data_IF_345778457193
#
_entry.id   IF_345778457193
#
_cell.length_a   1.000
_cell.length_b   1.000
_cell.length_c   1.000
_cell.angle_alpha   90.00
_cell.angle_beta   90.00
_cell.angle_gamma   90.00
#
_symmetry.space_group_name_H-M   'P 1'
#
loop_
_entity.id
_entity.type
_entity.pdbx_description
1 polymer ?
#
# COMPACT_ATOMS: atom_id res chain seq x y z
N UNK A 1 -0.03 -17.47 -46.63
CA UNK A 1 0.44 -16.30 -46.76
C UNK A 1 -0.43 -15.68 -45.46
N UNK A 2 -0.54 -16.53 -44.10
CA UNK A 2 -2.03 -16.30 -43.50
C UNK A 2 -1.89 -14.99 -42.84
N UNK A 3 -3.15 -14.46 -42.41
CA UNK A 3 -3.26 -13.35 -41.84
C UNK A 3 -3.17 -13.61 -40.05
N UNK A 4 -1.96 -13.06 -39.23
CA UNK A 4 -1.91 -12.99 -38.23
C UNK A 4 -2.33 -11.60 -37.95
N UNK A 5 -3.35 -11.50 -37.64
CA UNK A 5 -3.68 -9.72 -37.50
C UNK A 5 -4.49 -10.49 -36.17
N UNK A 6 -3.94 -11.62 -35.14
CA UNK A 6 -4.67 -11.52 -34.01
C UNK A 6 -4.05 -10.37 -33.15
N UNK A 7 -4.97 -9.08 -32.82
CA UNK A 7 -4.40 -8.11 -31.81
C UNK A 7 -3.37 -9.04 -30.80
N UNK A 8 -2.56 -8.74 -29.78
CA UNK A 8 -1.61 -9.24 -28.80
C UNK A 8 -2.46 -7.96 -27.65
N UNK A 9 -2.63 -8.25 -25.92
CA UNK A 9 -3.36 -9.87 -25.83
C UNK A 9 -4.05 -10.53 -26.88
N UNK A 10 -4.32 -11.84 -26.52
CA UNK A 10 -6.15 -12.57 -27.16
C UNK A 10 -6.86 -11.96 -26.31
N UNK A 11 -7.79 -11.78 -27.05
CA UNK A 11 -9.14 -11.17 -26.42
C UNK A 11 -9.79 -12.54 -25.67
N UNK A 12 -10.21 -11.71 -24.66
CA UNK A 12 -10.87 -12.61 -23.70
C UNK A 12 -11.88 -12.19 -22.80
N UNK A 13 -12.75 -12.72 -22.37
CA UNK A 13 -13.75 -12.18 -21.19
C UNK A 13 -13.45 -11.23 -19.99
N UNK A 14 -13.93 -10.84 -19.32
CA UNK A 14 -13.28 -10.16 -17.86
C UNK A 14 -13.25 -11.26 -17.31
N UNK A 15 -14.32 -12.48 -16.95
CA UNK A 15 -14.15 -13.64 -15.96
C UNK A 15 -12.86 -14.75 -16.44
N UNK A 16 -12.56 -14.32 -17.87
CA UNK A 16 -11.30 -15.31 -17.90
C UNK A 16 -9.97 -14.32 -17.34
N UNK A 17 -10.03 -13.14 -17.56
CA UNK A 17 -8.78 -12.22 -17.52
C UNK A 17 -9.07 -12.59 -15.86
N UNK A 18 -9.59 -12.13 -15.15
CA UNK A 18 -9.62 -12.37 -13.88
C UNK A 18 -9.28 -13.51 -13.49
N UNK A 19 -9.71 -14.74 -13.79
CA UNK A 19 -9.68 -16.21 -13.23
C UNK A 19 -8.08 -16.14 -13.92
N UNK A 20 -7.46 -15.91 -14.98
CA UNK A 20 -6.03 -15.99 -15.05
C UNK A 20 -4.91 -15.06 -14.28
N UNK A 21 -5.43 -13.96 -14.14
CA UNK A 21 -5.23 -13.02 -12.62
C UNK A 21 -4.71 -14.04 -11.19
N UNK A 22 -5.96 -14.62 -11.17
CA UNK A 22 -6.28 -15.46 -9.83
C UNK A 22 -5.82 -16.80 -9.93
N UNK A 23 -4.87 -17.73 -11.25
CA UNK A 23 -4.20 -18.71 -11.50
C UNK A 23 -2.99 -17.96 -11.18
N UNK A 24 -2.29 -17.05 -11.49
CA UNK A 24 -1.23 -16.52 -11.75
C UNK A 24 -0.98 -16.20 -10.01
N UNK A 25 -1.99 -15.97 -9.35
CA UNK A 25 -1.72 -15.69 -7.51
C UNK A 25 -1.39 -16.99 -7.31
N UNK A 26 -2.35 -17.69 -7.04
CA UNK A 26 -2.56 -18.91 -6.41
C UNK A 26 -1.53 -19.77 -6.61
N UNK A 27 -0.45 -19.60 -8.37
CA UNK A 27 0.37 -20.02 -8.58
C UNK A 27 1.53 -20.09 -7.61
N UNK A 28 2.00 -18.35 -7.82
CA UNK A 28 2.72 -17.98 -6.46
C UNK A 28 2.68 -18.18 -5.03
N UNK A 29 1.46 -18.58 -4.37
CA UNK A 29 1.09 -19.23 -3.32
C UNK A 29 1.77 -20.60 -3.62
N UNK A 30 1.03 -20.81 -3.96
CA UNK A 30 1.04 -22.58 -4.42
C UNK A 30 2.81 -22.88 -3.96
N UNK A 31 3.46 -22.38 -4.91
CA UNK A 31 5.16 -22.41 -5.25
C UNK A 31 6.16 -21.80 -4.15
N UNK A 32 5.36 -20.76 -3.38
CA UNK A 32 5.69 -20.68 -2.42
C UNK A 32 5.58 -20.76 -0.29
N UNK A 33 4.98 -22.02 -1.53
CA UNK A 33 4.63 -22.91 0.67
C UNK A 33 6.14 -23.17 1.01
N UNK A 34 7.00 -23.01 0.33
CA UNK A 34 8.29 -23.45 1.01
C UNK A 34 9.43 -22.73 0.38
N UNK A 35 10.45 -22.82 0.92
CA UNK A 35 11.40 -21.26 0.27
C UNK A 35 12.02 -21.67 -0.73
N UNK A 36 12.60 -21.14 -1.75
CA UNK A 36 13.25 -20.98 -3.41
C UNK A 36 14.60 -22.04 -2.61
N UNK A 37 14.41 -23.62 -3.44
CA UNK A 37 15.73 -24.40 -3.20
C UNK A 37 16.42 -24.63 -4.36
N UNK A 38 16.04 -23.71 -5.64
CA UNK A 38 16.72 -23.77 -7.11
C UNK A 38 16.93 -22.37 -7.40
N UNK A 39 17.92 -21.83 -7.88
CA UNK A 39 17.68 -21.07 -9.24
C UNK A 39 16.32 -20.71 -10.61
N UNK A 40 15.99 -21.82 -10.61
CA UNK A 40 14.55 -22.46 -11.32
C UNK A 40 13.45 -21.98 -10.56
N UNK A 41 13.24 -22.03 -9.66
CA UNK A 41 12.56 -22.00 -8.60
C UNK A 41 11.87 -20.83 -8.09
N UNK A 42 13.51 -20.17 -8.01
CA UNK A 42 13.55 -18.44 -7.45
C UNK A 42 12.69 -17.75 -8.96
N UNK A 43 13.58 -17.99 -9.85
CA UNK A 43 13.36 -17.05 -11.48
C UNK A 43 11.59 -17.44 -11.95
N UNK A 44 11.25 -19.05 -11.36
CA UNK A 44 9.82 -18.71 -11.96
C UNK A 44 9.13 -17.72 -10.79
N UNK A 45 8.82 -17.86 -9.68
CA UNK A 45 8.69 -17.09 -8.65
C UNK A 45 8.70 -15.50 -9.29
N UNK A 46 9.83 -15.03 -9.86
CA UNK A 46 9.83 -13.69 -9.85
C UNK A 46 9.31 -13.05 -11.03
N UNK A 47 9.23 -14.14 -12.40
CA UNK A 47 8.33 -14.49 -13.66
C UNK A 47 6.86 -14.18 -13.09
N UNK A 48 6.28 -14.72 -12.45
CA UNK A 48 5.04 -15.45 -11.56
C UNK A 48 4.48 -13.30 -10.97
N UNK A 49 5.60 -12.64 -10.37
CA UNK A 49 5.46 -11.40 -9.69
C UNK A 49 5.23 -10.68 -10.80
N UNK A 50 6.12 -10.54 -11.55
CA UNK A 50 6.15 -9.76 -13.25
C UNK A 50 5.33 -9.72 -13.77
N UNK A 51 4.56 -10.98 -14.24
CA UNK A 51 3.45 -11.21 -15.12
C UNK A 51 2.14 -10.95 -14.32
N UNK A 52 2.23 -11.15 -13.16
CA UNK A 52 0.99 -10.46 -12.05
C UNK A 52 0.69 -8.74 -12.20
N UNK A 53 1.97 -8.01 -12.52
CA UNK A 53 1.68 -6.94 -12.43
C UNK A 53 1.60 -6.32 -13.40
N UNK A 54 2.40 -6.88 -14.78
CA UNK A 54 2.30 -6.74 -16.04
C UNK A 54 1.04 -6.98 -16.99
N UNK A 55 -0.03 -7.46 -16.19
CA UNK A 55 -1.27 -8.33 -16.95
C UNK A 55 -1.91 -6.70 -17.30
N UNK A 56 -2.84 -6.30 -15.84
CA UNK A 56 -3.01 -4.85 -16.06
C UNK A 56 -3.09 -4.09 -17.00
N UNK A 57 -1.60 -3.94 -17.29
CA UNK A 57 -1.09 -2.91 -18.16
C UNK A 57 -1.29 -3.38 -19.78
N UNK A 58 -1.28 -4.94 -20.18
CA UNK A 58 -1.23 -5.48 -21.29
C UNK A 58 -3.13 -5.25 -21.80
N UNK A 59 -3.94 -6.08 -20.52
CA UNK A 59 -5.64 -5.46 -20.59
C UNK A 59 -5.80 -3.90 -20.87
N UNK A 60 -5.64 -3.01 -20.50
CA UNK A 60 -5.87 -1.82 -20.44
C UNK A 60 -6.96 -1.13 -21.69
N UNK A 61 -8.01 -0.52 -21.14
CA UNK A 61 -8.68 0.05 -21.81
C UNK A 61 -9.72 -0.80 -22.87
N UNK A 62 -9.86 -2.61 -22.38
CA UNK A 62 -10.57 -3.68 -22.61
C UNK A 62 -11.93 -3.55 -21.78
N UNK A 63 -11.41 -2.99 -20.96
CA UNK A 63 -12.72 -3.70 -20.19
C UNK A 63 -13.16 -2.19 -19.18
N UNK A 64 -14.33 -2.61 -18.59
CA UNK A 64 -14.57 -1.04 -17.82
C UNK A 64 -13.54 -0.88 -16.99
N UNK A 65 -13.40 0.70 -17.02
CA UNK A 65 -12.77 1.42 -15.53
C UNK A 65 -12.59 0.90 -14.39
N UNK A 66 -13.85 0.39 -13.74
CA UNK A 66 -14.25 -0.13 -12.37
C UNK A 66 -13.85 -1.56 -12.03
N UNK A 67 -14.29 -2.24 -13.44
CA UNK A 67 -13.54 -3.68 -13.16
C UNK A 67 -12.14 -3.88 -12.90
N UNK A 68 -11.19 -3.11 -14.19
CA UNK A 68 -10.02 -2.90 -14.27
C UNK A 68 -9.43 -2.49 -13.24
N UNK A 69 -9.93 -1.98 -12.62
CA UNK A 69 -9.55 -0.95 -11.11
C UNK A 69 -9.38 -2.01 -10.06
N UNK A 70 -10.27 -2.84 -9.89
CA UNK A 70 -9.90 -3.87 -9.40
C UNK A 70 -8.55 -4.90 -9.74
N UNK A 71 -9.08 -5.58 -10.66
CA UNK A 71 -7.48 -6.37 -10.96
C UNK A 71 -5.84 -5.23 -11.04
N UNK A 72 -5.83 -4.54 -11.51
CA UNK A 72 -4.99 -3.62 -11.04
C UNK A 72 -4.33 -3.35 -10.10
N UNK A 73 -5.66 -2.43 -8.78
CA UNK A 73 -5.29 -2.20 -7.43
C UNK A 73 -4.67 -3.86 -6.58
N UNK A 74 -5.43 -5.20 -6.67
CA UNK A 74 -5.11 -6.06 -6.07
C UNK A 74 -3.17 -6.20 -7.29
N UNK A 75 -3.27 -6.85 -8.27
CA UNK A 75 -1.91 -6.63 -9.46
C UNK A 75 -0.99 -6.12 -8.83
N UNK A 76 -1.12 -4.99 -8.76
CA UNK A 76 0.08 -4.06 -8.03
C UNK A 76 0.48 -4.07 -6.64
N UNK A 77 -0.58 -3.92 -5.73
CA UNK A 77 -0.10 -4.18 -4.41
C UNK A 77 -0.04 -5.66 -3.67
N UNK A 78 0.10 -6.33 -4.02
CA UNK A 78 0.26 -7.63 -4.05
C UNK A 78 1.30 -8.35 -4.81
N UNK A 79 1.29 -7.64 -5.72
CA UNK A 79 2.54 -7.52 -6.69
C UNK A 79 4.05 -6.79 -5.68
N UNK A 80 3.58 -5.77 -5.01
CA UNK A 80 5.22 -5.38 -4.15
C UNK A 80 5.38 -6.14 -3.00
N UNK A 81 3.74 -6.92 -2.54
CA UNK A 81 4.21 -7.75 -1.43
C UNK A 81 4.91 -9.23 -1.97
N UNK A 82 5.02 -9.88 -3.08
CA UNK A 82 5.77 -10.71 -3.65
C UNK A 82 7.19 -10.02 -3.76
N UNK A 83 7.25 -9.01 -4.25
CA UNK A 83 8.55 -8.21 -4.39
C UNK A 83 9.57 -8.42 -2.85
N UNK A 84 9.01 -7.98 -2.09
CA UNK A 84 9.29 -7.49 -0.23
C UNK A 84 9.48 -9.14 0.15
N UNK A 85 8.70 -10.15 -0.46
CA UNK A 85 8.72 -11.23 0.40
C UNK A 85 10.25 -12.32 -0.54
N UNK A 86 10.11 -11.83 -1.98
CA UNK A 86 11.21 -12.31 -2.52
C UNK A 86 12.87 -11.65 -1.70
N UNK A 87 12.78 -10.41 -1.58
CA UNK A 87 14.05 -9.48 -1.23
C UNK A 87 14.17 -10.54 0.37
N UNK A 88 13.00 -10.57 1.35
CA UNK A 88 13.41 -10.98 1.96
C UNK A 88 13.88 -12.38 2.48
N UNK A 89 13.74 -13.48 1.18
CA UNK A 89 14.39 -14.65 1.30
C UNK A 89 15.82 -13.98 0.50
N UNK A 90 16.30 -13.64 -0.18
CA UNK A 90 17.18 -12.87 -1.07
C UNK A 90 18.24 -12.50 0.67
N UNK A 91 17.59 -11.97 1.18
CA UNK A 91 18.43 -11.25 2.36
C UNK A 91 18.49 -12.22 3.87
N UNK A 92 17.76 -13.64 3.55
CA UNK A 92 17.48 -14.79 4.50
C UNK A 92 19.42 -15.24 4.70
N UNK A 93 19.45 -15.74 6.04
CA UNK A 93 20.69 -16.58 6.27
C UNK A 93 20.16 -17.62 6.26
N UNK A 94 19.09 -18.14 6.61
CA UNK A 94 18.16 -19.65 7.48
C UNK A 94 16.96 -19.89 6.11
N UNK A 95 16.81 -21.02 5.32
CA UNK A 95 16.02 -21.73 4.32
C UNK A 95 15.28 -22.25 4.77
N UNK A 96 15.56 -22.96 5.98
CA UNK A 96 14.75 -24.01 6.80
C UNK A 96 13.79 -23.42 7.34
N UNK A 97 13.64 -21.98 8.25
CA UNK A 97 12.61 -21.30 8.64
C UNK A 97 12.05 -19.87 8.07
N UNK A 98 12.13 -20.05 6.85
CA UNK A 98 11.79 -19.13 5.89
C UNK A 98 10.09 -19.19 5.69
N UNK A 99 9.31 -18.03 6.16
CA UNK A 99 7.74 -17.77 6.18
C UNK A 99 7.13 -18.34 4.93
N UNK A 100 6.23 -19.09 4.47
CA UNK A 100 5.20 -18.85 3.17
C UNK A 100 4.88 -17.85 2.81
N UNK A 101 4.75 -17.38 1.60
CA UNK A 101 3.92 -15.75 1.55
C UNK A 101 2.19 -15.83 1.63
N UNK A 102 2.23 -16.81 1.88
CA UNK A 102 0.38 -16.48 2.43
C UNK A 102 0.52 -16.43 3.46
N UNK A 103 1.58 -16.48 4.58
CA UNK A 103 1.36 -16.03 6.00
C UNK A 103 1.94 -14.45 5.72
N UNK A 104 2.26 -14.16 4.78
CA UNK A 104 2.91 -12.56 5.05
C UNK A 104 1.79 -11.90 4.73
N UNK A 105 0.29 -12.61 3.74
CA UNK A 105 -0.96 -12.00 3.36
C UNK A 105 -1.76 -11.28 5.12
N UNK A 106 -1.31 -12.04 5.55
CA UNK A 106 -1.95 -11.21 7.66
C UNK A 106 -0.91 -10.54 7.82
N UNK A 107 0.67 -10.69 7.78
CA UNK A 107 1.14 -9.75 8.60
C UNK A 107 1.81 -8.63 7.74
N UNK A 108 1.09 -7.18 7.44
CA UNK A 108 0.75 -6.36 6.43
C UNK A 108 1.79 -5.52 7.08
N UNK A 109 1.74 -5.33 8.42
CA UNK A 109 2.66 -4.32 9.35
C UNK A 109 3.38 -5.13 10.32
N UNK A 110 4.61 -4.30 10.53
CA UNK A 110 5.18 -4.93 12.08
C UNK A 110 4.36 -4.68 13.38
N UNK A 111 4.24 -5.47 13.91
CA UNK A 111 3.30 -6.00 15.30
C UNK A 111 3.70 -4.60 15.86
N UNK A 112 2.81 -3.82 16.19
CA UNK A 112 3.49 -2.36 17.12
C UNK A 112 2.33 -3.13 18.43
N UNK A 113 2.77 -3.50 19.33
CA UNK A 113 2.39 -4.00 20.72
C UNK A 113 2.27 -2.53 21.05
N UNK A 114 1.06 -2.40 20.90
CA UNK A 114 0.53 -1.09 21.63
C UNK A 114 0.30 -1.37 22.79
N UNK A 115 1.80 -1.54 23.73
CA UNK A 115 1.56 -1.83 25.19
C UNK A 115 0.57 -3.04 25.71
N UNK A 116 0.01 -3.77 24.87
CA UNK A 116 -0.93 -4.95 25.53
C UNK A 116 0.46 -5.45 25.63
N UNK A 117 0.41 -6.49 26.61
CA UNK A 117 1.26 -7.66 27.01
C UNK A 117 0.84 -8.81 26.01
N UNK A 118 1.94 -9.71 25.55
CA UNK A 118 1.73 -10.78 24.82
C UNK A 118 0.57 -11.94 25.23
N UNK A 119 -0.26 -11.80 26.43
CA UNK A 119 -1.14 -12.55 26.82
C UNK A 119 -2.46 -11.85 26.27
N UNK A 120 -2.63 -11.06 25.75
CA UNK A 120 -4.23 -10.48 25.46
C UNK A 120 -4.90 -11.02 24.35
N UNK A 121 -6.19 -11.77 25.15
CA UNK A 121 -6.92 -12.59 24.34
C UNK A 121 -8.38 -12.05 24.51
N UNK A 122 -8.79 -11.29 23.44
CA UNK A 122 -10.29 -10.80 23.32
C UNK A 122 -11.59 -11.79 23.18
N UNK A 123 -12.59 -11.02 24.67
CA UNK A 123 -13.62 -11.69 24.67
C UNK A 123 -14.75 -11.83 23.46
N UNK A 124 -15.22 -12.52 23.28
CA UNK A 124 -15.92 -13.18 22.00
C UNK A 124 -17.36 -11.57 21.89
N UNK A 125 -17.46 -10.92 23.25
CA UNK A 125 -18.15 -9.84 23.25
C UNK A 125 -17.44 -8.51 22.58
N UNK A 126 -16.10 -8.25 22.91
CA UNK A 126 -15.45 -7.24 22.20
C UNK A 126 -15.32 -7.48 20.93
N UNK A 127 -15.23 -8.77 20.61
CA UNK A 127 -15.13 -9.39 18.99
C UNK A 127 -16.17 -9.08 18.21
N UNK A 128 -17.89 -8.97 18.67
CA UNK A 128 -18.46 -8.80 18.48
C UNK A 128 -19.07 -7.17 18.38
N UNK A 129 -18.59 -6.51 19.52
CA UNK A 129 -18.54 -4.90 19.35
C UNK A 129 -17.43 -4.58 18.56
N UNK A 130 -16.57 -5.27 18.02
CA UNK A 130 -15.59 -4.59 17.53
C UNK A 130 -16.50 -4.45 15.84
N UNK A 131 -16.96 -5.72 15.40
CA UNK A 131 -17.58 -6.03 14.02
C UNK A 131 -19.10 -5.07 14.24
N UNK A 132 -19.73 -5.24 15.14
CA UNK A 132 -20.95 -3.86 15.08
C UNK A 132 -20.61 -2.45 14.79
N UNK A 133 -19.35 -2.17 15.45
CA UNK A 133 -18.72 -0.82 15.20
C UNK A 133 -18.52 -0.65 14.02
N UNK A 134 -17.78 -1.56 13.17
CA UNK A 134 -17.02 -1.67 11.64
C UNK A 134 -17.95 -1.44 11.00
N UNK A 135 -19.18 -2.33 10.78
CA UNK A 135 -20.35 -1.98 10.12
C UNK A 135 -21.01 -1.42 10.15
N UNK A 136 -21.31 -0.59 11.46
CA UNK A 136 -21.80 1.01 11.08
C UNK A 136 -21.01 1.86 10.36
N UNK A 137 -19.36 1.97 10.81
CA UNK A 137 -18.60 2.77 10.00
C UNK A 137 -18.70 2.57 8.35
N UNK A 138 -18.80 1.02 8.14
CA UNK A 138 -18.97 0.99 6.81
C UNK A 138 -20.07 1.10 6.18
N UNK A 139 -20.91 1.33 6.67
CA UNK A 139 -22.30 1.96 6.27
C UNK A 139 -22.42 3.44 5.88
N UNK A 140 -22.08 4.55 6.73
CA UNK A 140 -21.70 5.72 7.20
C UNK A 140 -20.98 6.02 5.97
N UNK A 141 -19.67 5.73 6.01
CA UNK A 141 -18.51 5.59 4.87
C UNK A 141 -19.19 5.63 3.41
N UNK A 142 -20.06 4.27 3.23
CA UNK A 142 -20.48 3.55 2.09
C UNK A 142 -21.68 5.07 1.29
N UNK A 143 -22.63 5.69 2.42
CA UNK A 143 -23.24 6.79 2.11
C UNK A 143 -22.67 7.92 1.77
N UNK A 144 -21.63 8.38 2.93
CA UNK A 144 -20.99 9.65 2.04
C UNK A 144 -20.08 9.30 0.45
N UNK A 145 -19.83 8.05 0.88
CA UNK A 145 -18.88 7.88 -0.77
C UNK A 145 -19.61 7.87 -2.04
N UNK A 146 -20.71 7.25 -2.12
CA UNK A 146 -21.89 7.19 -3.27
C UNK A 146 -22.30 8.89 -3.24
N UNK A 147 -22.66 9.76 -2.00
CA UNK A 147 -22.92 10.92 -2.17
C UNK A 147 -21.98 12.04 -2.63
N UNK A 148 -20.26 11.96 -2.23
CA UNK A 148 -19.21 12.68 -2.99
C UNK A 148 -19.28 11.93 -4.63
N UNK A 149 -19.33 10.74 -4.96
CA UNK A 149 -19.42 10.34 -5.66
C UNK A 149 -20.38 10.41 -7.33
N UNK A 150 -21.55 10.50 -6.44
CA UNK A 150 -22.53 11.57 -7.07
C UNK A 150 -21.97 12.98 -7.73
N UNK A 151 -21.76 13.54 -6.63
CA UNK A 151 -21.26 15.00 -7.44
C UNK A 151 -20.21 14.86 -7.49
N UNK A 152 -19.26 14.00 -7.93
CA UNK A 152 -18.32 14.27 -8.72
C UNK A 152 -18.54 13.74 -9.86
N UNK A 153 -19.27 12.82 -10.50
CA UNK A 153 -20.12 12.22 -11.27
C UNK A 153 -20.94 13.41 -12.24
N UNK A 154 -21.74 14.10 -11.45
CA UNK A 154 -22.22 15.55 -12.13
C UNK A 154 -21.31 16.42 -12.59
N UNK A 155 -20.14 16.20 -12.14
CA UNK A 155 -19.32 17.56 -12.25
C UNK A 155 -17.89 16.78 -13.63
N UNK A 156 -18.33 15.51 -13.75
CA UNK A 156 -17.23 14.75 -14.55
C UNK A 156 -17.01 15.04 -16.16
N UNK A 157 -18.59 15.62 -17.01
CA UNK A 157 -18.33 16.07 -18.25
C UNK A 157 -17.52 17.34 -18.36
N UNK A 158 -16.78 17.95 -17.39
CA UNK A 158 -16.22 19.07 -17.40
C UNK A 158 -14.62 18.80 -17.49
N UNK A 159 -14.20 17.81 -17.36
CA UNK A 159 -13.02 17.40 -17.46
C UNK A 159 -11.84 17.96 -18.41
N UNK A 160 -11.54 19.17 -18.43
CA UNK A 160 -10.49 19.52 -19.58
C UNK A 160 -9.14 18.51 -18.89
N UNK A 161 -8.73 17.72 -19.66
CA UNK A 161 -7.04 17.12 -19.12
C UNK A 161 -6.01 18.07 -19.79
N UNK A 162 -5.60 18.76 -18.95
CA UNK A 162 -4.66 19.86 -18.44
C UNK A 162 -3.60 19.00 -20.06
N UNK A 163 -3.03 20.07 -21.12
CA UNK A 163 -2.76 19.98 -22.58
C UNK A 163 -0.41 19.87 -21.78
N UNK A 164 -0.29 20.05 -20.91
CA UNK A 164 1.29 19.75 -20.38
C UNK A 164 1.09 19.16 -18.77
N UNK A 165 1.57 18.50 -18.62
CA UNK A 165 2.12 17.90 -17.02
C UNK A 165 1.61 18.62 -15.69
N UNK A 166 1.68 18.62 -14.51
CA UNK A 166 1.22 19.47 -13.59
C UNK A 166 2.73 19.86 -13.32
N UNK A 167 3.84 19.35 -12.68
CA UNK A 167 5.12 19.71 -12.61
C UNK A 167 5.47 20.76 -13.40
N UNK A 168 5.23 21.22 -15.24
CA UNK A 168 5.42 21.89 -15.72
C UNK A 168 4.73 23.15 -15.85
N UNK A 169 3.59 22.70 -15.10
CA UNK A 169 2.58 23.70 -15.13
C UNK A 169 2.85 24.87 -13.74
N UNK A 170 3.74 23.91 -12.92
CA UNK A 170 4.03 24.78 -11.72
C UNK A 170 5.36 25.64 -12.05
N UNK A 171 6.28 24.67 -13.03
CA UNK A 171 7.49 25.68 -13.50
C UNK A 171 6.72 26.82 -14.41
N UNK A 172 5.96 27.08 -15.20
CA UNK A 172 5.59 27.86 -15.90
C UNK A 172 4.66 28.89 -15.14
N UNK A 173 4.29 28.75 -13.50
CA UNK A 173 3.59 29.67 -12.83
C UNK A 173 4.60 30.77 -12.39
N UNK A 174 6.29 30.00 -12.42
CA UNK A 174 7.18 30.79 -12.29
C UNK A 174 7.53 31.56 -13.03
N UNK A 175 7.69 31.12 -14.24
CA UNK A 175 7.91 32.31 -15.84
C UNK A 175 6.49 33.12 -16.11
N UNK A 176 5.48 32.73 -15.91
CA UNK A 176 4.06 33.87 -16.59
C UNK A 176 3.32 34.00 -16.11
N UNK A 177 3.33 33.76 -14.74
CA UNK A 177 2.26 34.21 -13.70
C UNK A 177 1.05 33.43 -13.60
N UNK A 178 0.95 32.75 -14.43
CA UNK A 178 -0.54 31.59 -14.88
C UNK A 178 -0.63 30.90 -13.48
N UNK A 179 -1.62 30.38 -12.92
CA UNK A 179 -1.85 29.61 -12.50
C UNK A 179 -1.79 28.29 -12.74
N UNK A 180 -1.04 27.49 -11.99
CA UNK A 180 -0.50 26.11 -12.32
C UNK A 180 -2.27 24.94 -12.06
N UNK A 181 -3.46 25.05 -11.67
CA UNK A 181 -4.07 24.57 -11.24
C UNK A 181 -5.74 25.69 -11.15
N UNK A 182 -6.25 25.25 -12.11
CA UNK A 182 -7.64 26.40 -12.03
C UNK A 182 -8.06 26.23 -10.32
N UNK A 183 -9.03 26.98 -10.41
CA UNK A 183 -10.08 26.91 -8.80
C UNK A 183 -10.93 25.67 -8.96
N UNK A 184 -11.37 25.67 -10.25
CA UNK A 184 -12.46 24.26 -10.27
C UNK A 184 -11.91 22.89 -10.70
N UNK A 185 -10.21 23.14 -11.15
CA UNK A 185 -9.81 21.59 -11.00
C UNK A 185 -9.39 21.70 -8.98
N UNK A 186 -8.76 22.14 -8.54
CA UNK A 186 -8.52 22.53 -7.10
C UNK A 186 -9.78 21.59 -6.58
N UNK A 187 -10.88 22.07 -6.88
CA UNK A 187 -12.09 21.50 -5.86
C UNK A 187 -12.13 20.15 -6.27
N UNK A 188 -12.45 19.86 -7.68
CA UNK A 188 -12.42 18.76 -7.97
C UNK A 188 -11.43 17.41 -7.54
N UNK A 189 -10.29 17.94 -7.48
CA UNK A 189 -8.96 17.32 -6.67
C UNK A 189 -9.52 17.36 -5.27
N UNK A 190 -9.84 17.83 -4.61
CA UNK A 190 -10.27 17.70 -3.46
C UNK A 190 -11.38 17.00 -3.06
N UNK A 191 -12.44 16.56 -3.97
CA UNK A 191 -13.30 15.92 -3.68
C UNK A 191 -12.68 14.54 -4.11
N UNK A 192 -12.17 14.27 -5.03
CA UNK A 192 -11.46 12.92 -5.86
C UNK A 192 -10.39 12.96 -4.05
N UNK A 193 -9.45 13.65 -3.71
CA UNK A 193 -8.64 12.97 -2.11
C UNK A 193 -9.83 12.41 -1.32
N UNK A 194 -11.28 13.30 -1.32
CA UNK A 194 -11.95 12.50 -0.01
C UNK A 194 -12.77 11.37 -0.77
N UNK A 195 -12.66 11.35 -1.99
CA UNK A 195 -13.19 9.79 -2.51
C UNK A 195 -11.88 8.53 -2.45
N UNK A 196 -11.05 9.02 -2.58
CA UNK A 196 -9.99 7.92 -2.41
C UNK A 196 -9.52 7.79 -0.83
N UNK A 197 -9.67 8.93 0.11
CA UNK A 197 -9.87 8.86 1.50
C UNK A 197 -11.28 7.61 1.79
N UNK A 198 -12.20 7.66 1.48
CA UNK A 198 -13.56 6.50 1.40
C UNK A 198 -13.18 5.47 0.96
N UNK A 199 -12.90 5.42 -0.15
CA UNK A 199 -12.59 3.91 -0.82
C UNK A 199 -11.74 2.97 -0.27
N UNK A 200 -10.48 3.89 0.12
CA UNK A 200 -9.43 3.09 1.08
C UNK A 200 -9.62 2.75 2.23
N UNK A 201 -10.29 3.62 2.99
CA UNK A 201 -11.04 3.43 4.43
C UNK A 201 -11.63 2.79 4.60
N UNK A 202 -13.10 2.42 4.06
CA UNK A 202 -14.20 1.53 2.93
C UNK A 202 -13.46 0.13 3.45
N UNK A 203 -12.76 -0.15 1.89
CA UNK A 203 -11.95 -1.64 1.95
C UNK A 203 -11.00 -1.71 3.14
N UNK A 204 -10.29 -1.02 3.73
CA UNK A 204 -9.62 -1.31 4.54
C UNK A 204 -10.46 -2.39 6.21
N UNK A 205 -11.58 -1.02 6.54
CA UNK A 205 -13.04 -1.50 7.75
C UNK A 205 -13.71 -2.72 7.01
N UNK A 206 -13.57 -3.31 5.84
CA UNK A 206 -14.58 -4.63 5.19
C UNK A 206 -13.43 -5.63 5.70
N UNK A 207 -11.76 -5.57 5.66
CA UNK A 207 -10.90 -6.02 6.09
C UNK A 207 -10.78 -6.58 7.51
N UNK A 208 -11.20 -5.40 8.18
CA UNK A 208 -11.33 -5.40 9.76
C UNK A 208 -12.18 -6.45 10.19
N UNK A 209 -13.75 -6.11 9.29
CA UNK A 209 -15.09 -6.47 9.83
C UNK A 209 -14.38 -8.71 9.48
N UNK A 210 -14.03 -8.59 8.21
CA UNK A 210 -13.30 -10.11 7.76
C UNK A 210 -12.64 -11.02 8.78
N UNK A 211 -12.02 -10.11 9.31
CA UNK A 211 -10.82 -10.46 10.42
C UNK A 211 -11.65 -10.83 11.46
N UNK A 212 -12.56 -10.16 12.13
CA UNK A 212 -13.29 -10.32 13.33
C UNK A 212 -14.33 -11.62 13.07
N UNK A 213 -14.95 -11.63 11.93
CA UNK A 213 -15.82 -12.77 11.66
C UNK A 213 -15.03 -14.17 12.14
N UNK A 214 -13.76 -13.93 11.32
CA UNK A 214 -12.61 -15.21 11.03
C UNK A 214 -12.32 -15.54 12.76
N UNK A 215 -12.21 -14.60 13.35
CA UNK A 215 -11.30 -14.57 15.05
C UNK A 215 -12.66 -15.12 15.51
N UNK A 216 -14.06 -14.95 15.48
CA UNK A 216 -15.36 -15.04 16.24
C UNK A 216 -15.68 -16.58 15.89
N UNK A 217 -15.88 -16.97 14.56
CA UNK A 217 -15.25 -18.43 14.14
C UNK A 217 -14.29 -19.09 14.37
N UNK A 218 -12.93 -19.03 14.62
CA UNK A 218 -11.85 -19.80 15.23
C UNK A 218 -12.40 -19.69 16.86
N UNK A 219 -12.82 -18.53 17.31
CA UNK A 219 -12.95 -19.00 18.82
C UNK A 219 -14.19 -19.92 19.44
N UNK A 220 -15.18 -20.27 18.22
CA UNK A 220 -16.38 -21.17 18.69
C UNK A 220 -15.92 -22.32 18.67
N UNK A 221 -14.86 -22.93 16.97
CA UNK A 221 -14.52 -23.56 16.77
C UNK A 221 -13.95 -24.46 17.64
N UNK A 222 -12.53 -23.51 17.81
CA UNK A 222 -11.12 -24.09 18.56
C UNK A 222 -11.06 -23.25 20.14
N UNK A 223 -12.19 -23.32 20.87
CA UNK A 223 -11.93 -22.56 22.09
C UNK A 223 -10.70 -22.62 22.89
N UNK A 224 -10.05 -23.82 23.35
CA UNK A 224 -8.88 -24.24 23.63
C UNK A 224 -7.22 -24.25 23.42
N UNK A 225 -7.53 -23.77 21.66
CA UNK A 225 -6.25 -23.66 21.11
C UNK A 225 -5.14 -22.67 22.14
N UNK A 226 -3.66 -23.12 22.16
CA UNK A 226 -3.11 -22.22 23.45
C UNK A 226 -1.48 -22.63 22.41
N UNK A 227 -0.55 -21.37 22.39
CA UNK A 227 0.50 -21.68 22.10
C UNK A 227 1.59 -22.34 22.15
N UNK A 228 1.35 -23.38 23.37
CA UNK A 228 1.84 -24.92 23.65
C UNK A 228 1.73 -26.10 23.01
N UNK A 229 0.88 -26.09 22.33
CA UNK A 229 0.35 -27.16 21.41
C UNK A 229 1.13 -27.62 20.29
N UNK A 230 1.69 -28.49 20.47
CA UNK A 230 2.71 -29.53 19.75
C UNK A 230 1.91 -29.61 18.12
N UNK A 231 0.76 -29.85 18.05
CA UNK A 231 0.16 -30.26 16.75
C UNK A 231 0.22 -28.86 15.56
N UNK A 232 1.10 -29.40 14.57
CA UNK A 232 1.17 -28.39 13.70
C UNK A 232 -0.29 -27.27 13.32
N UNK A 233 -1.07 -27.86 12.78
CA UNK A 233 -2.48 -27.38 12.97
C UNK A 233 -3.01 -26.66 13.43
N UNK A 234 -2.99 -26.80 15.18
CA UNK A 234 -3.40 -26.47 15.87
C UNK A 234 -2.36 -24.99 16.29
N UNK A 235 -1.05 -25.07 16.18
CA UNK A 235 -0.41 -24.12 15.90
C UNK A 235 -0.46 -22.95 14.79
N UNK A 236 -0.82 -23.68 13.73
CA UNK A 236 -1.28 -22.56 12.25
C UNK A 236 -2.47 -21.74 12.86
N UNK A 237 -3.83 -22.49 13.47
CA UNK A 237 -4.78 -21.80 13.53
C UNK A 237 -4.37 -20.80 14.69
N UNK A 238 -3.30 -20.79 15.92
CA UNK A 238 -3.12 -19.51 16.76
C UNK A 238 -3.00 -19.00 16.31
N UNK A 239 -2.01 -19.13 15.16
CA UNK A 239 -1.43 -17.86 14.50
C UNK A 239 -1.94 -16.55 13.71
N UNK A 240 -3.20 -18.03 13.08
CA UNK A 240 -4.18 -17.00 12.30
C UNK A 240 -5.14 -16.48 13.49
N UNK A 241 -5.50 -16.52 14.56
CA UNK A 241 -6.07 -16.33 15.65
C UNK A 241 -5.12 -15.10 16.60
N UNK A 242 -4.10 -15.03 16.87
CA UNK A 242 -3.51 -14.28 16.94
C UNK A 242 -3.10 -13.20 15.95
N UNK A 243 -2.87 -13.18 14.92
CA UNK A 243 -3.23 -12.37 13.67
C UNK A 243 -4.35 -11.30 13.77
N UNK A 244 -5.41 -12.13 13.79
CA UNK A 244 -6.51 -11.38 13.70
C UNK A 244 -6.90 -10.34 14.63
N UNK A 245 -6.73 -10.90 16.07
CA UNK A 245 -6.49 -10.06 17.32
C UNK A 245 -5.16 -8.90 17.49
N UNK A 246 -4.07 -9.06 16.58
CA UNK A 246 -3.34 -7.99 16.05
C UNK A 246 -4.13 -7.06 15.22
N UNK A 247 -4.74 -7.67 14.02
CA UNK A 247 -4.85 -6.36 13.39
C UNK A 247 -6.25 -5.71 13.95
N UNK A 248 -7.14 -6.61 14.29
CA UNK A 248 -8.47 -5.95 15.27
C UNK A 248 -7.80 -4.57 16.59
N UNK A 249 -7.19 -4.99 17.11
CA UNK A 249 -7.25 -4.41 18.78
C UNK A 249 -5.50 -3.55 18.48
N UNK A 250 -4.62 -4.18 18.02
CA UNK A 250 -3.29 -4.28 18.13
C UNK A 250 -2.88 -2.94 17.42
N UNK A 251 -3.37 -3.13 15.84
CA UNK A 251 -3.02 -1.95 14.91
C UNK A 251 -3.55 -0.76 15.00
N UNK A 252 -2.90 0.21 14.83
CA UNK A 252 -3.51 1.07 14.63
C UNK A 252 -4.36 1.52 13.01
N UNK A 253 -5.46 2.77 13.18
CA UNK A 253 -6.33 2.38 11.78
C UNK A 253 -5.20 3.11 10.63
N UNK A 254 -5.60 2.86 9.66
CA UNK A 254 -4.46 3.11 8.22
C UNK A 254 -4.27 4.92 8.11
N UNK A 255 -5.95 6.08 8.77
CA UNK A 255 -5.23 7.32 8.45
C UNK A 255 -5.48 7.20 10.01
N UNK A 256 -4.30 8.39 10.11
CA UNK A 256 -4.83 9.26 11.97
C UNK A 256 -4.84 10.84 11.39
N UNK A 257 -6.08 11.42 11.14
CA UNK A 257 -6.37 12.85 10.80
C UNK A 257 -5.54 13.62 10.04
N UNK A 258 -5.48 13.24 8.79
CA UNK A 258 -4.30 13.72 8.01
C UNK A 258 -4.27 15.26 7.70
N UNK A 259 -5.44 15.80 8.16
CA UNK A 259 -5.73 17.07 7.75
C UNK A 259 -5.38 18.10 9.44
N UNK A 260 -4.85 17.39 10.00
CA UNK A 260 -4.06 17.75 11.01
C UNK A 260 -3.02 17.64 11.39
N UNK A 261 -2.18 17.46 9.71
CA UNK A 261 -0.72 17.17 9.79
C UNK A 261 -0.15 19.03 9.77
N UNK A 262 0.75 18.75 10.42
CA UNK A 262 1.55 19.99 10.40
C UNK A 262 3.19 19.97 9.87
N UNK A 263 2.82 18.90 9.33
CA UNK A 263 4.41 18.83 8.54
C UNK A 263 4.28 17.54 7.19
N UNK A 264 4.87 18.28 5.94
CA UNK A 264 5.42 16.97 5.08
C UNK A 264 5.55 15.22 5.81
N UNK A 265 6.17 15.68 6.49
CA UNK A 265 6.58 14.00 7.46
C UNK A 265 5.49 13.59 8.31
N UNK A 266 4.94 14.41 9.15
CA UNK A 266 3.85 13.92 9.82
C UNK A 266 2.64 13.26 9.13
N UNK A 267 2.22 14.42 7.78
CA UNK A 267 1.14 13.37 7.14
C UNK A 267 1.48 12.14 6.31
N UNK A 268 2.95 11.89 5.45
CA UNK A 268 3.04 10.98 4.91
C UNK A 268 3.50 10.13 5.84
N UNK A 269 4.32 10.66 6.66
CA UNK A 269 4.84 8.90 7.57
C UNK A 269 3.83 8.49 8.56
N UNK A 270 3.26 9.06 9.27
CA UNK A 270 2.12 8.78 10.62
C UNK A 270 0.93 8.72 10.34
N UNK A 271 -0.09 9.95 9.47
CA UNK A 271 -1.47 9.67 9.12
C UNK A 271 -2.05 9.70 8.09
N UNK A 272 -1.23 9.60 6.61
CA UNK A 272 -1.74 9.37 5.59
C UNK A 272 -1.52 7.87 5.67
N UNK A 273 -2.49 6.33 5.37
CA UNK A 273 -2.87 5.36 4.18
C UNK A 273 -1.32 4.44 4.79
N UNK A 274 -0.90 4.76 6.39
CA UNK A 274 0.44 3.92 7.05
C UNK A 274 0.03 2.48 6.91
N UNK A 275 -0.53 1.77 5.81
CA UNK A 275 -0.86 -0.42 5.38
C UNK A 275 1.09 -0.18 4.64
N UNK A 276 1.30 0.50 4.31
CA UNK A 276 2.54 0.17 3.21
C UNK A 276 3.48 0.56 3.08
N UNK A 277 3.70 1.77 4.96
CA UNK A 277 4.69 1.58 4.90
C UNK A 277 5.93 0.68 4.89
N UNK A 278 5.87 -0.18 5.34
CA UNK A 278 7.18 -1.17 5.22
C UNK A 278 7.55 -1.58 3.80
N UNK A 279 6.28 -1.53 2.41
CA UNK A 279 6.84 -1.69 1.60
C UNK A 279 7.72 -0.57 0.91
N UNK A 280 7.25 0.78 1.31
CA UNK A 280 7.87 1.70 0.79
C UNK A 280 9.53 1.87 1.24
N UNK A 281 9.15 1.64 2.73
CA UNK A 281 10.60 1.27 3.28
C UNK A 281 11.27 0.04 2.63
N UNK A 282 11.25 -0.59 2.51
CA UNK A 282 11.74 -1.96 2.41
C UNK A 282 12.27 -2.03 0.44
N UNK A 283 11.42 -1.71 -0.06
CA UNK A 283 11.37 -2.09 -1.61
C UNK A 283 12.22 -0.79 -2.24
N UNK A 284 12.09 0.36 -1.77
CA UNK A 284 12.81 1.87 -2.44
C UNK A 284 13.39 2.31 -0.77
N UNK A 285 12.94 2.93 -0.02
CA UNK A 285 13.66 3.63 0.93
C UNK A 285 15.37 2.84 1.07
N UNK A 286 15.06 2.01 1.92
CA UNK A 286 16.51 0.93 2.18
C UNK A 286 17.55 0.70 1.18
N UNK A 287 17.13 0.18 -0.16
CA UNK A 287 17.65 -0.48 -1.11
C UNK A 287 18.55 0.90 -1.83
N UNK A 288 18.17 1.82 -2.14
CA UNK A 288 18.51 3.23 -2.32
C UNK A 288 19.38 3.98 -1.44
N UNK A 289 19.12 3.97 -0.05
CA UNK A 289 19.85 4.13 1.07
C UNK A 289 21.46 3.54 1.10
N UNK A 290 21.01 2.43 0.44
CA UNK A 290 22.68 1.63 0.88
C UNK A 290 23.28 1.85 -0.25
N UNK A 291 22.47 1.32 -1.41
CA UNK A 291 23.33 1.81 -2.42
C UNK A 291 24.29 2.90 -2.45
N UNK A 292 24.24 3.82 -1.96
CA UNK A 292 24.47 5.42 -1.43
C UNK A 292 25.09 5.49 -0.14
N UNK A 293 25.21 4.57 0.95
CA UNK A 293 26.19 4.74 1.65
C UNK A 293 26.96 3.69 1.52
N UNK A 294 27.46 2.59 0.80
CA UNK A 294 28.35 1.21 1.04
C UNK A 294 29.71 1.33 0.94
N UNK A 295 30.12 2.66 1.56
CA UNK A 295 31.12 3.31 2.56
C UNK A 295 31.23 3.71 3.91
N UNK A 296 32.11 2.98 4.68
CA UNK A 296 31.57 3.11 6.34
C UNK A 296 32.89 4.92 6.53
N UNK A 297 32.88 5.12 5.72
CA UNK A 297 34.07 6.22 6.16
C UNK A 297 33.91 7.82 5.40
N UNK A 298 32.18 7.68 5.40
CA UNK A 298 31.37 9.00 4.23
C UNK A 298 31.57 9.91 5.40
N UNK A 299 31.70 11.00 4.77
CA UNK A 299 31.68 13.14 5.05
C UNK A 299 29.96 12.64 5.42
N UNK A 300 29.67 13.84 6.42
CA UNK A 300 28.15 13.90 6.71
C UNK A 300 27.06 14.69 5.61
N UNK A 301 27.99 15.21 4.56
CA UNK A 301 27.44 15.37 3.10
C UNK A 301 26.59 14.24 2.26
N UNK A 302 27.52 13.01 2.40
CA UNK A 302 27.33 11.76 2.30
C UNK A 302 25.44 10.85 2.88
N UNK A 303 25.71 10.90 4.11
CA UNK A 303 24.64 10.71 4.46
C UNK A 303 23.41 11.65 4.30
N UNK A 304 23.79 12.71 4.44
CA UNK A 304 22.81 13.17 3.52
C UNK A 304 22.21 13.21 2.67
N UNK A 305 22.77 12.71 1.25
CA UNK A 305 22.55 12.23 0.14
C UNK A 305 21.72 11.27 0.38
N UNK A 306 22.04 10.56 1.12
CA UNK A 306 21.76 8.48 1.20
C UNK A 306 20.53 9.04 1.68
N UNK A 307 20.25 10.08 2.85
CA UNK A 307 18.99 10.08 3.39
C UNK A 307 17.65 10.81 2.26
N UNK A 308 18.43 11.38 1.43
CA UNK A 308 17.35 12.22 0.60
C UNK A 308 17.39 10.90 -0.79
N UNK A 309 18.04 10.30 -1.33
CA UNK A 309 18.13 9.18 -1.73
C UNK A 309 17.34 8.32 -1.42
N UNK A 310 17.33 8.03 -0.16
CA UNK A 310 16.04 7.34 0.04
C UNK A 310 14.54 7.46 0.05
N UNK A 311 14.39 8.87 0.46
CA UNK A 311 13.40 9.56 0.66
C UNK A 311 12.81 9.51 -0.75
N UNK A 312 13.59 9.96 -1.92
CA UNK A 312 13.09 9.99 -3.34
C UNK A 312 12.78 8.55 -4.11
N UNK A 313 13.46 7.54 -3.58
CA UNK A 313 13.34 6.23 -3.98
C UNK A 313 11.56 5.83 -3.35
N UNK A 314 11.07 6.25 -1.79
CA UNK A 314 9.81 5.46 -1.40
C UNK A 314 8.93 6.44 -2.36
N UNK A 315 8.91 7.92 -2.33
CA UNK A 315 8.26 8.51 -3.40
C UNK A 315 8.16 8.58 -4.91
N UNK A 316 9.11 7.80 -5.88
CA UNK A 316 9.44 7.00 -6.79
C UNK A 316 8.60 6.26 -7.08
N UNK A 317 8.43 5.44 -6.16
CA UNK A 317 7.54 3.95 -6.15
C UNK A 317 6.23 4.25 -5.80
N UNK A 318 6.03 5.02 -5.19
CA UNK A 318 4.84 5.78 -4.71
C UNK A 318 3.91 5.94 -5.78
N UNK A 319 4.80 7.00 -7.03
CA UNK A 319 4.37 7.59 -8.26
C UNK A 319 4.26 6.45 -9.10
N UNK A 320 5.23 5.71 -9.25
CA UNK A 320 4.93 4.40 -10.06
C UNK A 320 3.73 3.99 -9.79
N UNK A 321 3.35 3.68 -8.38
CA UNK A 321 1.63 3.22 -7.95
C UNK A 321 0.62 3.68 -8.63
N UNK A 322 0.93 4.85 -8.47
CA UNK A 322 -0.25 5.75 -8.71
C UNK A 322 -0.48 6.15 -10.43
N UNK A 323 1.08 5.74 -10.98
CA UNK A 323 0.63 6.31 -11.84
C UNK A 323 0.04 4.92 -13.23
N UNK A 324 0.74 3.79 -12.57
CA UNK A 324 0.15 2.81 -12.95
C UNK A 324 -1.74 2.24 -13.08
N UNK A 325 -1.70 2.48 -11.59
CA UNK A 325 -3.39 2.42 -11.12
C UNK A 325 -4.32 3.30 -12.38
N UNK A 326 -3.70 5.00 -12.66
CA UNK A 326 -4.46 5.47 -13.32
C UNK A 326 -4.30 5.03 -14.66
N UNK A 327 -3.37 4.75 -15.35
CA UNK A 327 -3.17 4.05 -16.70
C UNK A 327 -3.86 3.14 -17.28
N UNK A 328 -3.73 1.86 -16.36
CA UNK A 328 -4.62 1.10 -16.25
C UNK A 328 -5.91 1.11 -15.81
N UNK A 329 -6.18 1.59 -15.05
CA UNK A 329 -7.97 2.42 -15.20
C UNK A 329 -8.49 3.23 -16.57
N UNK A 330 -8.05 4.06 -16.26
CA UNK A 330 -8.12 5.15 -17.98
C UNK A 330 -7.97 4.80 -19.11
N UNK A 331 -6.91 4.09 -19.38
CA UNK A 331 -6.25 3.64 -20.04
C UNK A 331 -5.33 5.19 -21.05
N UNK A 332 -4.78 6.00 -20.58
CA UNK A 332 -4.16 7.56 -20.42
C UNK A 332 -3.01 7.41 -19.79
N UNK A 333 -1.76 7.76 -20.47
CA UNK A 333 -0.48 7.78 -19.47
C UNK A 333 -0.40 9.52 -19.33
N UNK A 334 -0.73 9.51 -18.30
CA UNK A 334 -0.60 11.38 -18.02
C UNK A 334 0.54 11.67 -17.73
N UNK A 335 1.20 11.22 -16.76
CA UNK A 335 2.05 11.46 -15.92
C UNK A 335 1.85 12.56 -14.91
N UNK A 336 0.44 12.54 -14.49
CA UNK A 336 0.04 13.62 -13.27
C UNK A 336 0.60 13.15 -11.98
N UNK A 337 -0.10 11.86 -12.03
CA UNK A 337 0.22 11.19 -10.81
C UNK A 337 1.60 10.96 -10.21
N UNK A 338 2.32 10.80 -11.36
CA UNK A 338 3.81 10.31 -11.08
C UNK A 338 4.50 11.57 -10.53
N UNK A 339 4.49 12.82 -11.67
CA UNK A 339 5.12 14.30 -10.98
C UNK A 339 4.60 14.85 -9.76
N UNK A 340 3.34 14.27 -9.46
CA UNK A 340 2.41 14.86 -8.01
C UNK A 340 3.74 14.04 -7.19
N UNK A 341 3.79 12.70 -7.07
CA UNK A 341 4.16 12.51 -5.88
C UNK A 341 5.74 12.50 -5.61
N UNK A 342 6.05 12.88 -7.02
CA UNK A 342 8.02 13.27 -7.19
C UNK A 342 8.06 14.73 -6.16
N UNK A 343 7.33 15.33 -7.06
CA UNK A 343 6.98 16.83 -5.95
C UNK A 343 7.35 17.09 -4.54
N UNK A 344 6.06 16.01 -4.29
CA UNK A 344 5.98 16.01 -3.04
C UNK A 344 7.14 15.24 -2.18
N UNK A 345 7.54 14.66 -2.80
CA UNK A 345 9.16 14.08 -2.36
C UNK A 345 9.76 15.68 -2.35
N UNK A 346 10.31 16.10 -3.05
CA UNK A 346 10.95 17.27 -3.08
C UNK A 346 11.04 18.01 -1.99
N UNK A 347 9.45 18.38 -1.70
CA UNK A 347 8.82 19.47 -0.46
C UNK A 347 9.08 18.75 0.96
N UNK A 348 9.19 17.31 0.55
CA UNK A 348 10.00 15.96 2.10
C UNK A 348 11.35 16.20 2.30
N UNK A 349 11.91 16.86 0.90
CA UNK A 349 13.18 16.54 1.56
C UNK A 349 13.91 17.92 1.68
N UNK A 350 13.28 18.60 1.55
CA UNK A 350 13.47 20.24 1.71
C UNK A 350 12.92 20.50 3.20
N UNK A 351 12.04 20.21 3.46
CA UNK A 351 11.28 20.17 4.99
C UNK A 351 12.41 19.57 5.97
N UNK A 352 13.13 18.28 5.58
CA UNK A 352 14.11 17.22 6.47
C UNK A 352 15.23 17.77 6.62
N UNK A 353 15.91 18.98 5.64
CA UNK A 353 16.97 19.36 5.37
C UNK A 353 16.75 21.05 6.69
N UNK A 354 15.76 21.25 6.35
CA UNK A 354 15.03 22.63 7.19
C UNK A 354 15.41 21.92 8.65
N UNK A 355 14.44 20.75 8.89
CA UNK A 355 14.39 20.60 10.57
C UNK A 355 15.68 19.91 10.88
N UNK A 356 16.36 19.83 9.90
CA UNK A 356 18.15 19.17 10.44
C UNK A 356 18.65 20.13 10.84
N UNK A 357 18.72 21.15 10.11
CA UNK A 357 19.64 22.76 10.29
C UNK A 357 19.24 23.35 11.36
N UNK A 358 17.74 23.00 12.15
CA UNK A 358 16.96 23.55 13.08
C UNK A 358 17.08 22.72 14.27
N UNK A 359 17.79 21.65 14.18
CA UNK A 359 17.78 20.67 15.16
C UNK A 359 16.06 20.00 15.68
N UNK A 360 14.70 19.94 15.09
CA UNK A 360 13.61 19.79 15.22
C UNK A 360 13.43 18.41 15.76
N UNK A 361 14.21 17.67 15.91
CA UNK A 361 14.35 16.21 15.63
C UNK A 361 15.06 15.64 17.44
N UNK A 362 15.77 16.92 18.10
CA UNK A 362 15.54 16.72 19.65
C UNK A 362 14.84 17.18 20.28
N UNK A 363 13.79 17.88 19.89
CA UNK A 363 12.39 18.52 20.89
C UNK A 363 11.44 16.97 20.56
N UNK A 364 11.37 15.90 19.32
CA UNK A 364 10.44 15.42 19.76
C UNK A 364 10.53 14.15 20.74
N UNK A 365 11.96 13.52 20.96
CA UNK A 365 12.27 12.88 21.72
C UNK A 365 11.79 13.09 23.30
N UNK A 366 11.78 14.47 23.88
CA UNK A 366 11.61 14.84 24.83
C UNK A 366 10.27 14.60 25.06
N UNK A 367 9.37 15.02 23.86
CA UNK A 367 7.50 15.34 23.88
C UNK A 367 6.98 14.00 24.17
N UNK A 368 8.06 12.86 23.50
CA UNK A 368 7.21 11.29 23.38
C UNK A 368 7.06 10.95 24.20
N UNK A 369 7.97 11.34 25.45
CA UNK A 369 8.43 10.50 27.20
C UNK A 369 7.09 11.40 27.55
N UNK A 370 6.81 12.52 27.55
CA UNK A 370 5.57 13.55 28.17
C UNK A 370 4.07 13.19 28.04
N UNK A 371 3.76 12.37 27.08
CA UNK A 371 2.73 12.10 26.58
C UNK A 371 2.42 10.57 26.96
N UNK A 372 3.62 9.61 27.67
CA UNK A 372 3.42 8.44 28.21
C UNK A 372 3.57 8.55 29.52
N UNK A 373 3.41 9.25 30.24
CA UNK A 373 2.97 9.29 31.55
C UNK A 373 1.32 9.07 32.17
#
# INVERSE_FOLDING_TARGET
MTDIDSSFPPEMSFDNYKLLSNLILVSFISLSFRSPKSFLHLATLITLTICFMIQPILYRGRYPANEQASVAGLGIILGFKMCFWLKKFASSHSIDDFQPFFYTLFYWRKNVTSGKKEDFQPTNKQILQNIVERSIYLFIRWIIFESCFKVMDMYSDINEIPSSPYFFRILDMFRTGASPITMKSLLLCSFYMVLVYLLVSKNYDTFLLISGIILLFLNVIFPTVNDKEKSFLKGKIFSVKRWCISFLFDTRYIFDSPWLSTSPRDLWSFRWHTLYNDIWKELAYVPLKHYLTEDNSLSENRKNLAQIGGIMGAFFLSAILHEYLTWTEMNELTLEQFYFFLFHGIIFVIWELICISNGCYHQHSQTSISVLN
#
